data_IF_015875788322
#
_entry.id   IF_015875788322
#
_cell.length_a   1.000
_cell.length_b   1.000
_cell.length_c   1.000
_cell.angle_alpha   90.00
_cell.angle_beta   90.00
_cell.angle_gamma   90.00
#
_symmetry.space_group_name_H-M   'P 1'
#
loop_
_entity.id
_entity.type
_entity.pdbx_description
1 polymer ?
#
# COMPACT_ATOMS: atom_id res chain seq x y z
N UNK A 1 74.14 21.40 19.91
CA UNK A 1 73.27 21.90 20.33
C UNK A 1 72.12 22.23 19.56
N UNK A 2 71.37 21.59 19.58
CA UNK A 2 70.48 22.02 17.97
C UNK A 2 69.34 20.86 18.62
N UNK A 3 67.88 20.71 18.64
CA UNK A 3 66.95 20.36 19.22
C UNK A 3 65.86 20.63 17.80
N UNK A 4 66.06 19.65 16.85
CA UNK A 4 64.81 19.46 15.66
C UNK A 4 63.63 19.43 16.57
N UNK A 5 62.45 20.21 16.49
CA UNK A 5 61.48 20.29 16.71
C UNK A 5 60.25 19.70 15.75
N UNK A 6 59.68 18.24 15.60
CA UNK A 6 59.10 17.48 15.34
C UNK A 6 57.47 17.86 15.36
N UNK A 7 57.19 18.76 14.26
CA UNK A 7 56.09 19.46 13.83
C UNK A 7 55.01 17.93 14.09
N UNK A 8 54.46 17.59 14.93
CA UNK A 8 53.27 16.81 14.52
C UNK A 8 51.70 17.06 13.79
N UNK A 9 51.71 17.19 12.62
CA UNK A 9 50.66 17.47 11.68
C UNK A 9 49.36 16.44 12.92
N UNK A 10 48.88 17.27 13.15
CA UNK A 10 47.07 17.35 14.27
C UNK A 10 45.86 17.22 12.68
N UNK A 11 46.14 16.26 11.51
CA UNK A 11 45.77 16.19 10.37
C UNK A 11 44.56 15.26 10.55
N UNK A 12 44.61 14.33 11.58
CA UNK A 12 44.02 13.13 11.52
C UNK A 12 42.26 12.45 11.94
N UNK A 13 41.87 13.54 13.11
CA UNK A 13 41.14 13.62 13.92
C UNK A 13 39.81 14.01 13.23
N UNK A 14 39.50 15.12 12.55
CA UNK A 14 38.51 15.58 11.63
C UNK A 14 38.14 14.91 10.70
N UNK A 15 38.88 14.10 9.54
CA UNK A 15 38.65 13.12 8.67
C UNK A 15 38.22 11.26 9.50
N UNK A 16 38.86 10.81 10.25
CA UNK A 16 38.37 9.84 10.79
C UNK A 16 36.93 9.66 11.44
N UNK A 17 36.53 10.70 12.41
CA UNK A 17 35.18 11.09 12.40
C UNK A 17 34.12 11.27 11.30
N UNK A 18 34.26 11.63 9.96
CA UNK A 18 33.89 11.70 8.60
C UNK A 18 33.79 10.15 8.03
N UNK A 19 35.04 9.44 8.17
CA UNK A 19 34.65 8.01 7.67
C UNK A 19 33.69 7.24 8.21
N UNK A 20 33.70 7.40 9.87
CA UNK A 20 33.13 6.58 10.95
C UNK A 20 31.39 6.73 10.55
N UNK A 21 31.24 8.18 10.43
CA UNK A 21 29.95 8.39 10.17
C UNK A 21 29.58 7.50 8.73
N UNK A 22 30.19 8.02 7.79
CA UNK A 22 30.16 6.98 5.94
C UNK A 22 29.82 5.85 6.17
N UNK A 23 30.07 5.09 7.40
CA UNK A 23 30.06 3.61 7.93
C UNK A 23 28.32 3.50 8.38
N UNK A 24 28.21 4.49 8.83
CA UNK A 24 26.46 4.32 9.50
C UNK A 24 25.64 4.66 8.57
N UNK A 25 25.90 5.86 7.57
CA UNK A 25 25.07 6.47 6.72
C UNK A 25 24.29 5.25 5.70
N UNK A 26 24.92 4.41 5.58
CA UNK A 26 23.71 3.30 4.62
C UNK A 26 22.84 2.70 4.95
N UNK A 27 23.07 2.75 6.86
CA UNK A 27 22.14 1.69 7.75
C UNK A 27 21.25 2.68 8.06
N UNK A 28 21.38 3.82 8.25
CA UNK A 28 20.19 5.22 8.58
C UNK A 28 19.64 5.58 7.34
N UNK A 29 19.85 5.59 6.16
CA UNK A 29 19.77 5.81 5.04
C UNK A 29 18.33 4.85 4.39
N UNK A 30 18.80 3.62 5.00
CA UNK A 30 18.11 1.82 4.55
C UNK A 30 16.71 1.99 5.56
N UNK A 31 17.07 3.00 7.12
CA UNK A 31 15.70 2.94 7.73
C UNK A 31 14.69 4.00 7.42
N UNK A 32 15.03 5.28 6.88
CA UNK A 32 14.41 6.24 6.70
C UNK A 32 13.61 5.96 5.36
N UNK A 33 14.28 5.27 3.95
CA UNK A 33 13.88 5.07 3.02
C UNK A 33 12.85 3.84 3.60
N UNK A 34 12.42 3.34 4.06
CA UNK A 34 11.62 2.43 4.62
C UNK A 34 10.73 2.36 5.58
N UNK A 35 10.94 3.72 6.55
CA UNK A 35 10.05 4.79 6.50
C UNK A 35 8.93 4.97 6.09
N UNK A 36 9.58 5.81 5.34
CA UNK A 36 9.15 6.67 3.88
C UNK A 36 8.26 5.54 3.36
N UNK A 37 8.76 4.41 2.57
CA UNK A 37 7.87 3.42 2.23
C UNK A 37 6.62 3.15 2.88
N UNK A 38 6.66 2.35 4.20
CA UNK A 38 5.45 2.55 5.27
C UNK A 38 5.01 3.23 5.23
N UNK A 39 5.24 4.65 5.37
CA UNK A 39 4.24 5.57 5.51
C UNK A 39 3.30 5.74 4.35
N UNK A 40 3.79 5.54 2.83
CA UNK A 40 2.90 5.37 1.83
C UNK A 40 2.15 4.39 1.68
N UNK A 41 2.46 2.96 2.31
CA UNK A 41 1.67 1.81 2.19
C UNK A 41 0.50 2.10 2.27
N UNK A 42 1.07 2.73 4.49
CA UNK A 42 0.09 3.01 4.81
C UNK A 42 -1.11 3.76 4.88
N UNK A 43 -0.57 4.87 4.02
CA UNK A 43 -1.64 5.72 3.69
C UNK A 43 -2.97 5.17 2.29
N UNK A 44 -1.94 4.45 1.86
CA UNK A 44 -2.92 3.94 0.58
C UNK A 44 -3.71 2.90 1.09
N UNK A 45 -3.15 1.74 1.93
CA UNK A 45 -4.13 0.67 2.48
C UNK A 45 -5.10 1.36 3.00
N UNK A 46 -5.16 2.74 3.80
CA UNK A 46 -6.05 3.45 4.66
C UNK A 46 -7.04 3.72 3.42
N UNK A 47 -6.87 4.00 2.05
CA UNK A 47 -7.81 4.55 1.44
C UNK A 47 -7.96 3.71 1.07
N UNK A 48 -7.80 2.14 0.57
CA UNK A 48 -8.38 1.35 0.18
C UNK A 48 -9.29 0.81 0.91
N UNK A 49 -9.19 0.74 2.41
CA UNK A 49 -10.23 -0.03 3.19
C UNK A 49 -11.55 0.98 3.07
N UNK A 50 -11.42 2.63 3.14
CA UNK A 50 -12.19 3.47 3.01
C UNK A 50 -13.35 3.42 1.77
N UNK A 51 -12.73 3.28 1.05
CA UNK A 51 -13.02 3.15 -0.63
C UNK A 51 -14.04 1.61 -0.68
N UNK A 52 -13.14 0.39 -0.33
CA UNK A 52 -14.16 -0.80 -0.21
C UNK A 52 -15.39 -0.75 1.22
N UNK A 53 -15.18 0.09 2.26
CA UNK A 53 -16.81 0.27 2.94
C UNK A 53 -17.45 1.17 2.46
N UNK A 54 -17.31 1.66 1.97
CA UNK A 54 -18.35 3.16 0.72
C UNK A 54 -19.12 2.18 -0.15
N UNK A 55 -17.74 1.67 -0.80
CA UNK A 55 -18.18 0.71 -2.32
C UNK A 55 -19.34 -0.45 -2.12
N UNK A 56 -18.49 -1.05 -0.69
CA UNK A 56 -19.64 -2.41 -0.35
C UNK A 56 -21.00 -2.25 0.09
N UNK A 57 -21.09 -0.90 0.64
CA UNK A 57 -22.35 -0.06 1.12
C UNK A 57 -23.40 -0.06 0.29
N UNK A 58 -22.88 0.70 -0.87
CA UNK A 58 -23.39 0.93 -2.19
C UNK A 58 -23.99 -0.25 -2.80
N UNK A 59 -23.37 -1.62 -2.83
CA UNK A 59 -23.33 -2.89 -3.29
C UNK A 59 -24.57 -3.73 -2.38
N UNK A 60 -24.51 -3.18 -1.11
CA UNK A 60 -25.75 -3.79 -0.07
C UNK A 60 -26.72 -3.12 -0.27
N UNK A 61 -26.95 -1.88 -1.07
CA UNK A 61 -28.26 -1.78 -1.44
C UNK A 61 -28.40 -1.85 -3.07
N UNK A 62 -27.73 -2.66 -2.87
CA UNK A 62 -28.02 -3.16 -4.39
C UNK A 62 -27.89 -2.74 -5.86
N UNK A 63 -26.88 -1.36 -5.59
CA UNK A 63 -26.34 -0.71 -6.97
C UNK A 63 -25.84 -1.58 -8.10
N UNK A 64 -25.60 -0.95 -8.97
CA UNK A 64 -25.04 -1.52 -10.32
C UNK A 64 -23.93 -1.84 -10.04
N UNK A 65 -22.54 -2.53 -10.88
CA UNK A 65 -21.35 -2.60 -10.57
C UNK A 65 -20.80 -0.98 -10.93
N UNK A 66 -20.88 -0.61 -11.97
CA UNK A 66 -20.99 0.55 -12.44
C UNK A 66 -20.87 1.69 -11.35
N UNK A 67 -22.13 2.09 -10.36
CA UNK A 67 -22.21 2.73 -9.05
C UNK A 67 -21.33 2.60 -7.93
N UNK A 68 -21.42 1.42 -7.84
CA UNK A 68 -20.33 0.90 -6.92
C UNK A 68 -18.93 0.98 -7.42
N UNK A 69 -18.31 0.95 -8.76
CA UNK A 69 -17.59 1.53 -8.97
C UNK A 69 -17.14 2.92 -9.04
N UNK A 70 -17.74 3.52 -9.50
CA UNK A 70 -17.65 4.88 -9.36
C UNK A 70 -17.41 5.46 -8.11
N UNK A 71 -18.55 4.72 -6.93
CA UNK A 71 -18.29 5.06 -5.08
C UNK A 71 -17.39 4.90 -4.91
N UNK A 72 -16.59 3.93 -5.32
CA UNK A 72 -15.21 3.75 -4.70
C UNK A 72 -13.89 4.24 -5.58
N UNK A 73 -13.45 4.40 -7.08
CA UNK A 73 -12.77 5.55 -7.46
C UNK A 73 -13.05 6.93 -7.04
N UNK A 74 -14.13 7.72 -6.94
CA UNK A 74 -14.26 8.68 -5.82
C UNK A 74 -13.66 9.31 -4.87
N UNK A 75 -13.94 7.90 -3.99
CA UNK A 75 -13.09 7.61 -2.85
C UNK A 75 -11.45 7.32 -3.09
N UNK A 76 -11.14 6.66 -3.47
CA UNK A 76 -9.89 6.64 -4.17
C UNK A 76 -9.03 7.16 -4.80
N UNK A 77 -10.18 8.81 -5.35
CA UNK A 77 -9.34 10.50 -5.56
C UNK A 77 -8.51 10.28 -6.41
N UNK A 78 -7.11 10.91 -6.17
CA UNK A 78 -6.28 11.17 -6.57
C UNK A 78 -4.87 10.50 -5.89
N UNK A 79 -5.02 9.71 -4.78
CA UNK A 79 -4.34 9.16 -3.93
C UNK A 79 -3.13 7.82 -4.57
N UNK A 80 -2.73 8.16 -5.77
CA UNK A 80 -2.40 7.22 -6.47
C UNK A 80 -2.54 5.62 -7.00
N UNK A 81 -3.74 5.19 -6.52
CA UNK A 81 -3.93 3.58 -6.60
C UNK A 81 -5.49 3.81 -7.38
N UNK A 82 -5.30 4.98 -8.57
CA UNK A 82 -6.29 4.66 -9.27
C UNK A 82 -6.20 3.32 -9.94
N UNK A 83 -5.12 2.84 -10.42
CA UNK A 83 -4.64 1.51 -11.27
C UNK A 83 -5.40 0.22 -10.27
N UNK A 84 -5.97 0.27 -9.11
CA UNK A 84 -6.42 -0.30 -8.59
C UNK A 84 -7.95 -1.32 -9.25
N UNK A 85 -7.79 -2.64 -9.26
CA UNK A 85 -8.62 -3.39 -9.80
C UNK A 85 -9.73 -3.90 -8.92
N UNK A 86 -10.65 -3.27 -9.39
CA UNK A 86 -12.15 -3.78 -8.41
C UNK A 86 -13.14 -4.98 -8.64
N UNK A 87 -13.56 -5.67 -8.05
CA UNK A 87 -14.09 -6.64 -8.63
C UNK A 87 -15.63 -6.74 -7.34
N UNK A 88 -16.57 -6.98 -7.98
CA UNK A 88 -17.65 -7.18 -7.40
C UNK A 88 -18.02 -8.17 -7.49
N UNK A 89 -18.63 -9.40 -6.67
CA UNK A 89 -19.38 -10.20 -6.42
C UNK A 89 -20.46 -10.95 -5.56
N UNK A 90 -21.02 -11.47 -5.83
CA UNK A 90 -22.44 -12.31 -4.49
C UNK A 90 -22.73 -13.45 -4.56
N UNK A 91 -22.41 -13.62 -2.96
CA UNK A 91 -23.37 -14.97 -2.95
C UNK A 91 -24.54 -15.27 -2.76
N UNK A 92 -25.30 -16.45 -3.01
CA UNK A 92 -26.90 -16.54 -2.29
C UNK A 92 -27.41 -16.58 -1.42
N UNK A 93 -28.77 -16.55 -1.09
CA UNK A 93 -29.04 -16.36 0.47
C UNK A 93 -28.80 -17.53 1.23
N UNK A 94 -28.20 -17.83 2.37
CA UNK A 94 -28.28 -18.87 2.80
C UNK A 94 -27.26 -20.49 2.00
N UNK A 95 -26.11 -19.57 1.04
CA UNK A 95 -25.97 -20.58 0.67
C UNK A 95 -23.91 -19.90 0.80
N UNK A 96 -23.29 -21.14 0.33
CA UNK A 96 -21.56 -20.09 -0.14
C UNK A 96 -21.54 -19.93 -1.58
N UNK A 97 -22.75 -20.52 -2.28
CA UNK A 97 -22.58 -20.23 -3.68
C UNK A 97 -22.15 -19.38 -4.37
N UNK A 98 -21.44 -18.71 -5.28
CA UNK A 98 -21.81 -17.24 -5.88
C UNK A 98 -23.07 -17.51 -6.70
N UNK A 99 -23.27 -16.34 -6.89
CA UNK A 99 -24.64 -15.38 -8.01
C UNK A 99 -24.41 -15.94 -9.03
N UNK A 100 -25.13 -16.90 -10.16
CA UNK A 100 -25.48 -17.05 -11.31
C UNK A 100 -24.95 -16.10 -11.99
N UNK A 101 -24.30 -15.35 -12.94
CA UNK A 101 -23.72 -14.78 -14.23
C UNK A 101 -23.23 -13.80 -12.84
N UNK A 102 -22.67 -13.53 -11.72
CA UNK A 102 -21.86 -12.82 -11.35
C UNK A 102 -22.85 -11.91 -10.47
N UNK A 103 -22.82 -10.83 -10.33
CA UNK A 103 -23.45 -9.25 -9.97
C UNK A 103 -24.93 -9.28 -10.40
N UNK A 104 -25.06 -9.50 -11.52
CA UNK A 104 -26.29 -9.28 -12.08
C UNK A 104 -27.33 -10.28 -11.58
N UNK A 105 -27.20 -11.44 -11.22
CA UNK A 105 -27.81 -12.31 -10.55
C UNK A 105 -27.90 -12.60 -9.09
N UNK A 106 -27.95 -11.15 -8.10
CA UNK A 106 -27.75 -10.46 -6.82
C UNK A 106 -29.24 -10.83 -6.37
N UNK A 107 -29.90 -10.92 -5.19
CA UNK A 107 -30.73 -11.27 -4.69
C UNK A 107 -30.84 -10.73 -3.17
N UNK A 108 -32.10 -10.21 -2.70
CA UNK A 108 -32.17 -9.59 -1.68
C UNK A 108 -31.85 -10.88 -0.11
N UNK A 109 -31.01 -10.67 0.71
CA UNK A 109 -30.67 -11.52 1.79
C UNK A 109 -29.33 -12.38 1.67
N UNK A 110 -29.13 -12.12 0.00
CA UNK A 110 -27.50 -12.42 -0.47
C UNK A 110 -26.59 -11.75 -0.03
N UNK A 111 -25.18 -11.94 -0.29
CA UNK A 111 -23.86 -11.34 0.24
C UNK A 111 -23.34 -10.77 -0.69
N UNK A 112 -23.15 -10.02 -0.84
CA UNK A 112 -22.01 -9.11 -1.09
C UNK A 112 -20.74 -8.81 -1.49
N UNK A 113 -19.56 -9.14 -1.96
CA UNK A 113 -18.52 -9.54 -1.78
C UNK A 113 -17.84 -8.16 -2.64
N UNK A 114 -16.91 -7.52 -2.12
CA UNK A 114 -16.55 -6.48 -3.36
C UNK A 114 -14.61 -6.68 -2.70
N UNK A 115 -14.06 -6.88 -3.62
CA UNK A 115 -12.44 -7.26 -3.51
C UNK A 115 -11.82 -5.88 -4.20
N UNK A 116 -11.00 -5.25 -3.30
CA UNK A 116 -10.58 -4.48 -3.86
C UNK A 116 -8.64 -4.80 -4.31
N UNK A 117 -8.19 -4.50 -5.41
CA UNK A 117 -6.65 -5.59 -5.50
C UNK A 117 -5.70 -4.12 -6.29
N UNK A 118 -4.42 -4.17 -5.72
CA UNK A 118 -3.78 -2.99 -6.31
C UNK A 118 -2.47 -3.38 -5.97
N UNK A 119 -1.51 -3.38 -6.82
CA UNK A 119 0.06 -2.85 -6.92
C UNK A 119 0.48 -2.07 -6.42
N UNK A 120 1.51 -2.28 -5.68
CA UNK A 120 1.98 -1.04 -5.01
C UNK A 120 3.47 -1.23 -5.38
N UNK A 121 4.12 -0.13 -6.09
CA UNK A 121 5.09 0.07 -6.54
C UNK A 121 5.78 0.61 -5.37
N UNK A 122 6.98 0.22 -4.83
CA UNK A 122 8.50 0.92 -4.07
C UNK A 122 8.79 2.51 -4.37
N UNK A 123 8.90 3.15 -3.57
CA UNK A 123 9.02 4.01 -3.83
C UNK A 123 10.36 4.30 -3.62
N UNK A 124 11.04 3.63 -2.61
CA UNK A 124 12.66 3.52 -3.02
C UNK A 124 13.02 2.30 -3.54
N UNK A 125 14.24 2.33 -3.96
CA UNK A 125 15.04 1.14 -4.75
C UNK A 125 15.30 0.10 -3.90
N UNK A 126 15.46 0.08 -2.13
CA UNK A 126 15.76 -0.54 -1.17
C UNK A 126 14.60 -1.98 -1.85
N UNK A 127 13.71 -2.48 -1.80
CA UNK A 127 13.33 -3.62 -1.84
C UNK A 127 13.69 -4.29 -3.43
N UNK A 128 13.59 -3.44 -4.30
CA UNK A 128 14.23 -3.72 -5.83
C UNK A 128 15.96 -4.44 -5.47
N UNK A 129 16.58 -3.93 -4.99
CA UNK A 129 18.00 -4.47 -4.51
C UNK A 129 18.04 -5.57 -3.55
N UNK A 130 16.50 -6.32 -3.32
CA UNK A 130 16.08 -7.38 -2.17
C UNK A 130 15.32 -8.44 -3.21
N UNK A 131 14.98 -7.90 -4.20
CA UNK A 131 13.92 -8.89 -5.35
C UNK A 131 12.89 -8.79 -5.53
N UNK A 132 12.40 -7.52 -4.81
CA UNK A 132 11.00 -7.54 -4.50
C UNK A 132 10.71 -6.13 -5.21
N UNK A 133 10.16 -5.86 -6.52
CA UNK A 133 9.66 -4.64 -7.32
C UNK A 133 8.33 -4.12 -6.66
N UNK A 134 7.47 -5.11 -6.27
CA UNK A 134 6.08 -4.31 -5.74
C UNK A 134 5.47 -5.21 -4.73
N UNK A 135 4.39 -5.13 -4.19
CA UNK A 135 3.58 -5.68 -3.32
C UNK A 135 1.90 -5.47 -3.58
N UNK A 136 1.58 -6.39 -3.91
CA UNK A 136 -0.26 -6.64 -4.22
C UNK A 136 -1.04 -6.48 -3.12
N UNK A 137 -1.42 -5.35 -2.59
CA UNK A 137 -2.65 -5.23 -1.91
C UNK A 137 -3.59 -5.15 -2.09
N UNK A 138 -4.75 -6.71 -1.39
CA UNK A 138 -5.69 -6.94 -1.62
C UNK A 138 -6.72 -6.59 -0.24
N UNK A 139 -7.77 -6.37 -0.13
CA UNK A 139 -8.87 -6.16 0.52
C UNK A 139 -10.21 -6.26 0.16
N UNK A 140 -10.56 -7.48 0.78
CA UNK A 140 -11.91 -7.66 0.42
C UNK A 140 -13.11 -7.39 1.60
N UNK A 141 -13.86 -7.12 1.31
CA UNK A 141 -15.08 -6.17 2.05
C UNK A 141 -16.53 -7.37 1.90
N UNK A 142 -17.37 -7.68 3.11
CA UNK A 142 -18.61 -8.68 2.67
C UNK A 142 -19.74 -7.80 3.97
N UNK A 143 -20.98 -6.96 3.00
CA UNK A 143 -22.26 -7.30 3.59
C UNK A 143 -23.39 -8.03 2.72
N UNK A 144 -24.54 -8.07 3.72
CA UNK A 144 -25.68 -8.54 3.39
C UNK A 144 -26.09 -7.61 2.20
N UNK A 145 -27.21 -8.19 1.23
CA UNK A 145 -27.60 -7.15 0.03
C UNK A 145 -29.16 -7.30 1.04
N UNK A 146 -29.73 -6.13 1.04
CA UNK A 146 -31.05 -5.89 1.37
C UNK A 146 -31.97 -5.66 0.21
#
# INVERSE_FOLDING_TARGET
>A
MGTLHSRKRQRGSRGAVAVEFALLMPILLALVAGMIDAGFAINRYTMLNNAAREGIRAASLGQSVGDVETTVRNYLGDSGVAAATITLTCQRPNSTTACAGGWAGRATGGTAILTITYSHPWITPVPGLMGSDQVNLRKTMRMRIE
#
